data_IF_542013816776
#
_entry.id   IF_542013816776
#
_cell.length_a   1.000
_cell.length_b   1.000
_cell.length_c   1.000
_cell.angle_alpha   90.00
_cell.angle_beta   90.00
_cell.angle_gamma   90.00
#
_symmetry.space_group_name_H-M   'P 1'
#
loop_
_entity.id
_entity.type
_entity.pdbx_description
1 polymer ?
#
# COMPACT_ATOMS: atom_id res chain seq x y z
N UNK A 1 -10.45 -6.13 -22.77
CA UNK A 1 -9.80 -5.24 -23.31
C UNK A 1 -9.68 -4.36 -22.05
N UNK A 2 -8.33 -4.58 -21.53
CA UNK A 2 -7.61 -3.66 -20.25
C UNK A 2 -7.39 -2.44 -20.66
N UNK A 3 -7.96 -1.19 -20.52
CA UNK A 3 -7.86 0.17 -20.81
C UNK A 3 -6.62 0.40 -19.90
N UNK A 4 -5.03 0.42 -20.25
CA UNK A 4 -4.06 0.77 -19.73
C UNK A 4 -4.06 1.97 -19.41
N UNK A 5 -4.01 2.51 -18.78
CA UNK A 5 -4.34 4.16 -18.23
C UNK A 5 -2.25 4.39 -18.35
N UNK A 6 -2.38 5.43 -18.86
CA UNK A 6 -0.72 6.06 -19.06
C UNK A 6 -0.61 6.56 -17.68
N UNK A 7 -0.45 5.79 -17.13
CA UNK A 7 0.56 6.64 -15.78
C UNK A 7 1.99 7.04 -16.51
N UNK A 8 1.90 8.43 -16.33
CA UNK A 8 3.13 8.61 -17.01
C UNK A 8 4.53 8.11 -16.15
N UNK A 9 5.36 6.95 -16.76
CA UNK A 9 5.91 6.47 -15.81
C UNK A 9 6.19 5.99 -14.12
N UNK A 10 6.19 7.43 -13.93
CA UNK A 10 6.73 7.49 -12.61
C UNK A 10 5.56 8.84 -11.68
N UNK A 11 4.20 8.63 -12.08
CA UNK A 11 2.86 10.02 -11.75
C UNK A 11 3.79 11.03 -11.82
N UNK A 12 2.55 11.95 -11.42
CA UNK A 12 2.92 13.88 -11.17
C UNK A 12 3.50 13.65 -9.73
N UNK A 13 4.45 14.63 -9.94
CA UNK A 13 5.34 14.76 -8.46
C UNK A 13 4.19 15.39 -7.55
N UNK A 14 3.76 15.28 -6.32
CA UNK A 14 3.49 16.40 -5.04
C UNK A 14 4.05 17.52 -4.45
N UNK A 15 3.31 18.05 -3.88
CA UNK A 15 4.17 19.07 -3.38
C UNK A 15 3.82 19.29 -1.61
N UNK A 16 4.61 19.96 -0.69
CA UNK A 16 3.88 20.54 0.29
C UNK A 16 3.87 19.37 1.42
N UNK A 17 2.67 19.12 2.31
CA UNK A 17 2.87 17.69 3.23
C UNK A 17 3.31 16.48 2.28
N UNK A 18 2.74 16.43 0.89
CA UNK A 18 2.87 14.93 0.40
C UNK A 18 4.31 15.31 -0.67
N UNK A 19 5.51 16.21 -0.48
CA UNK A 19 6.52 15.94 -1.30
C UNK A 19 6.98 14.38 -1.59
N UNK A 20 8.01 14.39 -2.21
CA UNK A 20 8.40 13.44 -1.95
C UNK A 20 7.63 12.49 -2.82
N UNK A 21 5.97 12.49 -2.50
CA UNK A 21 4.80 11.38 -2.96
C UNK A 21 4.85 11.92 -4.52
N UNK A 22 3.98 11.04 -5.52
CA UNK A 22 3.88 11.42 -6.39
C UNK A 22 2.33 10.22 -6.99
N UNK A 23 1.34 10.88 -7.71
CA UNK A 23 -0.01 10.83 -7.95
C UNK A 23 -0.05 10.22 -8.90
N UNK A 24 -1.37 8.89 -9.09
CA UNK A 24 -1.15 8.13 -10.29
C UNK A 24 -2.43 8.27 -10.49
N UNK A 25 -3.25 8.17 -12.15
CA UNK A 25 -4.66 8.04 -12.37
C UNK A 25 -4.88 6.47 -12.37
N UNK A 26 -6.01 5.54 -11.78
CA UNK A 26 -6.05 4.25 -11.84
C UNK A 26 -7.09 4.26 -13.05
N UNK A 27 -7.86 4.56 -13.48
CA UNK A 27 -8.87 4.46 -14.43
C UNK A 27 -8.84 5.88 -15.51
N UNK A 28 -9.35 5.55 -16.44
CA UNK A 28 -9.08 6.63 -17.72
C UNK A 28 -10.43 7.52 -17.39
N UNK A 29 -11.92 7.45 -16.46
CA UNK A 29 -12.42 8.52 -16.22
C UNK A 29 -11.31 9.58 -15.30
N UNK A 30 -10.79 9.54 -14.32
CA UNK A 30 -9.96 9.72 -13.65
C UNK A 30 -10.09 10.23 -12.21
N UNK A 31 -11.47 8.91 -11.59
CA UNK A 31 -11.83 8.75 -10.61
C UNK A 31 -11.32 8.73 -9.77
N UNK A 32 -10.33 7.30 -10.06
CA UNK A 32 -9.61 7.33 -8.64
C UNK A 32 -8.05 7.55 -8.55
N UNK A 33 -7.52 7.84 -7.26
CA UNK A 33 -5.96 8.64 -7.57
C UNK A 33 -5.52 7.80 -6.64
N UNK A 34 -4.06 6.89 -7.16
CA UNK A 34 -2.91 6.73 -6.22
C UNK A 34 -2.29 7.75 -5.43
N UNK A 35 -1.81 7.55 -4.31
CA UNK A 35 -0.28 7.89 -3.59
C UNK A 35 0.63 7.17 -3.53
N UNK A 36 1.62 7.45 -4.35
CA UNK A 36 3.00 6.23 -4.27
C UNK A 36 4.30 7.66 -3.65
N UNK A 37 4.85 6.77 -3.22
CA UNK A 37 6.46 6.92 -3.27
C UNK A 37 7.17 5.93 -3.50
N UNK A 38 8.61 6.92 -3.92
CA UNK A 38 9.93 5.94 -4.63
C UNK A 38 10.49 5.46 -3.24
N UNK A 39 11.18 4.53 -3.06
CA UNK A 39 12.27 4.21 -1.33
C UNK A 39 12.85 3.61 -2.23
N UNK A 40 14.42 3.75 -1.54
CA UNK A 40 15.15 2.71 -1.60
C UNK A 40 14.55 1.11 -1.15
N UNK A 41 15.04 0.43 -2.08
CA UNK A 41 14.50 -1.06 -2.03
C UNK A 41 15.05 -1.84 -0.12
N UNK A 42 14.80 -2.28 0.25
CA UNK A 42 15.30 -3.39 1.83
C UNK A 42 16.71 -4.35 1.30
N UNK A 43 17.33 -4.05 1.94
CA UNK A 43 18.36 -4.53 1.57
C UNK A 43 18.20 -6.23 1.14
N UNK A 44 16.98 -7.19 1.28
CA UNK A 44 16.72 -8.41 0.82
C UNK A 44 16.63 -8.35 -0.50
N UNK A 45 16.07 -7.17 -0.86
CA UNK A 45 15.08 -7.04 -2.28
C UNK A 45 16.24 -7.29 -3.60
N UNK A 46 15.71 -7.64 -4.79
CA UNK A 46 16.44 -7.72 -5.66
C UNK A 46 16.43 -6.81 -6.59
N UNK A 47 15.76 -5.58 -6.18
CA UNK A 47 15.21 -4.51 -6.71
C UNK A 47 15.89 -3.24 -6.14
N UNK A 48 16.68 -2.28 -6.53
CA UNK A 48 17.11 -1.33 -6.10
C UNK A 48 16.02 0.19 -5.34
N UNK A 49 14.94 -0.30 -6.13
CA UNK A 49 14.07 0.56 -5.38
C UNK A 49 12.44 -0.07 -5.27
N UNK A 50 11.69 0.30 -4.50
CA UNK A 50 10.45 0.11 -4.51
C UNK A 50 9.40 1.34 -4.60
N UNK A 51 8.07 0.65 -4.84
CA UNK A 51 6.93 1.47 -4.80
C UNK A 51 6.38 1.73 -3.50
N UNK A 52 6.29 2.35 -2.59
CA UNK A 52 5.47 2.20 -1.63
C UNK A 52 3.89 3.13 -1.94
N UNK A 53 3.48 2.06 -1.74
CA UNK A 53 1.82 2.70 -1.73
C UNK A 53 1.28 3.35 -0.69
N UNK A 54 1.14 4.10 -1.06
CA UNK A 54 0.63 5.49 0.60
C UNK A 54 -0.87 5.59 0.51
N UNK A 55 -1.85 5.71 -0.25
CA UNK A 55 -3.28 5.46 -0.30
C UNK A 55 -3.63 5.23 -1.68
N UNK A 56 -4.84 5.09 -1.93
CA UNK A 56 -5.94 4.73 -2.73
C UNK A 56 -7.41 5.14 -2.74
N UNK A 57 -7.41 6.25 -3.25
CA UNK A 57 -8.83 6.69 -3.25
C UNK A 57 -9.55 7.20 -4.33
N UNK A 58 -10.90 7.65 -4.18
CA UNK A 58 -12.00 8.42 -5.11
C UNK A 58 -11.09 9.75 -5.22
N UNK A 59 -11.57 10.43 -6.33
CA UNK A 59 -10.88 11.65 -6.54
C UNK A 59 -11.81 12.75 -5.59
N UNK A 60 -13.42 12.26 -4.89
CA UNK A 60 -14.06 13.20 -4.24
C UNK A 60 -13.24 13.25 -2.88
N UNK A 61 -13.77 14.38 -2.40
CA UNK A 61 -13.01 15.16 -1.34
C UNK A 61 -11.55 14.96 -1.17
N UNK A 62 -10.62 14.63 -2.30
CA UNK A 62 -9.26 14.56 -1.66
C UNK A 62 -9.15 12.96 -0.94
N UNK A 63 -9.99 11.97 -1.44
CA UNK A 63 -9.44 11.08 0.09
C UNK A 63 -8.55 10.06 -0.12
N UNK A 64 -7.45 10.49 -0.95
CA UNK A 64 -6.36 9.21 -1.18
C UNK A 64 -5.18 10.80 -1.24
N UNK A 65 -5.21 11.83 -1.23
CA UNK A 65 -4.38 12.78 -0.93
C UNK A 65 -4.57 12.96 0.86
N UNK A 66 -5.79 13.33 1.48
CA UNK A 66 -5.86 13.32 2.84
C UNK A 66 -5.53 11.89 3.84
N UNK A 67 -5.65 10.71 3.02
CA UNK A 67 -5.13 9.78 3.21
C UNK A 67 -3.64 9.33 3.56
N UNK A 68 -2.98 9.78 2.83
CA UNK A 68 -1.59 9.99 2.54
C UNK A 68 -0.94 10.51 3.65
N UNK A 69 -1.13 12.21 3.36
CA UNK A 69 -1.00 12.98 4.42
C UNK A 69 -0.75 12.90 5.92
N UNK A 70 -1.91 12.07 6.48
CA UNK A 70 -2.23 11.59 7.58
C UNK A 70 -1.45 10.21 8.09
N UNK A 71 -1.09 9.31 6.64
CA UNK A 71 -0.34 8.02 7.14
C UNK A 71 1.39 9.00 7.08
N UNK A 72 1.64 9.95 6.50
CA UNK A 72 3.24 10.61 6.40
C UNK A 72 3.31 11.32 7.26
N UNK A 73 2.13 12.00 8.04
CA UNK A 73 2.56 12.29 9.28
C UNK A 73 2.41 11.38 11.09
N UNK A 74 2.08 10.38 10.43
CA UNK A 74 2.14 8.71 11.50
C UNK A 74 3.53 8.30 11.77
N UNK A 75 3.79 7.97 10.29
CA UNK A 75 4.94 7.79 10.15
C UNK A 75 6.37 8.87 10.84
N UNK A 76 5.67 10.06 10.35
CA UNK A 76 7.09 10.76 10.65
C UNK A 76 7.15 11.44 12.15
N UNK A 77 6.15 11.03 12.81
CA UNK A 77 5.70 11.13 14.37
C UNK A 77 6.58 9.81 14.80
N UNK A 78 6.11 8.35 14.08
CA UNK A 78 7.02 7.28 14.60
C UNK A 78 8.49 7.21 14.73
N UNK A 79 8.84 8.13 13.48
CA UNK A 79 10.37 7.81 13.08
C UNK A 79 11.07 8.71 14.63
N UNK A 80 10.77 9.83 14.43
CA UNK A 80 10.63 10.98 15.43
C UNK A 80 11.05 10.53 16.89
N UNK A 81 9.78 9.50 17.34
CA UNK A 81 9.41 8.44 18.39
C UNK A 81 10.53 7.74 18.55
N UNK A 82 11.19 6.97 17.56
CA UNK A 82 11.93 6.11 17.73
C UNK A 82 13.19 6.43 18.10
N UNK A 83 13.81 7.87 17.32
CA UNK A 83 15.25 8.49 16.71
C UNK A 83 15.52 8.90 18.62
N UNK A 84 14.46 9.11 19.43
CA UNK A 84 15.02 9.45 21.22
C UNK A 84 15.36 8.00 21.76
N UNK A 85 16.34 8.86 22.16
CA UNK A 85 17.26 7.15 23.58
C UNK A 85 15.82 6.69 24.11
N UNK A 86 15.04 6.98 24.55
CA UNK A 86 14.02 6.08 25.23
C UNK A 86 13.38 5.02 23.93
N UNK A 87 13.04 5.69 23.19
CA UNK A 87 12.50 5.28 21.89
C UNK A 87 13.24 4.18 21.07
N UNK A 88 14.46 4.73 21.24
CA UNK A 88 15.32 3.06 20.91
C UNK A 88 15.50 2.04 22.06
N UNK A 89 15.31 2.13 22.90
CA UNK A 89 15.45 1.74 24.40
C UNK A 89 14.66 0.84 24.18
N UNK A 90 12.80 1.26 24.18
CA UNK A 90 11.95 0.43 24.02
C UNK A 90 11.84 -0.36 22.37
N UNK A 91 12.03 0.06 21.49
CA UNK A 91 12.23 -0.35 20.15
C UNK A 91 13.45 -1.76 20.39
N UNK A 92 14.45 -1.73 21.58
CA UNK A 92 15.10 -2.58 21.52
C UNK A 92 14.20 -4.00 22.37
N UNK A 93 13.72 -3.52 23.35
CA UNK A 93 13.10 -4.56 23.88
C UNK A 93 12.02 -5.19 23.11
N UNK A 94 11.17 -4.07 22.53
CA UNK A 94 10.28 -4.82 21.55
C UNK A 94 10.89 -5.94 20.76
N UNK A 95 12.12 -5.78 20.17
CA UNK A 95 12.46 -6.69 18.99
C UNK A 95 13.25 -7.77 20.10
N UNK A 96 13.30 -7.48 20.88
CA UNK A 96 13.36 -8.87 22.17
C UNK A 96 12.39 -9.60 22.78
N UNK A 97 11.35 -9.01 22.63
CA UNK A 97 10.04 -9.60 22.79
C UNK A 97 9.27 -11.14 22.23
N UNK A 98 9.66 -11.55 22.86
CA UNK A 98 8.68 -12.99 21.94
C UNK A 98 7.50 -12.92 21.55
N UNK A 99 6.39 -12.11 22.06
CA UNK A 99 5.59 -11.34 21.97
C UNK A 99 4.99 -10.71 20.66
N UNK A 100 6.17 -9.67 20.33
CA UNK A 100 6.69 -9.17 19.11
C UNK A 100 6.68 -10.01 18.22
N UNK A 101 7.24 -11.46 18.23
CA UNK A 101 7.90 -12.10 17.21
C UNK A 101 6.23 -12.88 16.54
N UNK A 102 5.28 -13.27 17.38
CA UNK A 102 3.93 -13.97 17.43
C UNK A 102 3.34 -13.07 16.69
N UNK A 103 2.84 -11.69 16.67
CA UNK A 103 1.92 -10.59 15.75
C UNK A 103 2.42 -10.14 14.44
N UNK A 104 3.86 -10.13 14.27
CA UNK A 104 4.49 -10.04 13.00
C UNK A 104 4.46 -11.56 11.78
N UNK A 105 4.19 -12.74 12.65
CA UNK A 105 3.52 -13.94 12.06
C UNK A 105 2.10 -13.97 11.35
N UNK A 106 1.26 -13.33 12.45
CA UNK A 106 -0.43 -13.10 11.91
C UNK A 106 -0.02 -12.06 11.33
N UNK A 107 0.29 -10.93 10.83
CA UNK A 107 0.24 -9.73 10.02
C UNK A 107 0.27 -10.13 8.68
N UNK A 108 1.34 -11.33 8.04
CA UNK A 108 1.36 -11.66 6.81
C UNK A 108 0.28 -12.94 6.66
N UNK A 109 -0.54 -13.36 7.56
CA UNK A 109 -2.04 -14.04 6.43
C UNK A 109 -3.49 -13.06 6.36
N UNK A 110 -3.40 -12.36 5.57
CA UNK A 110 -3.84 -11.31 4.95
C UNK A 110 -4.22 -10.98 3.67
N UNK A 111 -4.28 -12.31 2.87
CA UNK A 111 -5.28 -12.30 1.51
C UNK A 111 -6.21 -13.46 2.02
N UNK A 112 -7.51 -12.32 2.62
CA UNK A 112 -8.88 -13.45 2.43
C UNK A 112 -9.14 -14.15 0.88
N UNK A 113 -8.36 -15.17 1.07
CA UNK A 113 -9.00 -16.29 -0.64
C UNK A 113 -10.29 -15.99 -0.35
N UNK A 114 -10.75 -15.23 -1.76
CA UNK A 114 -12.20 -15.27 -1.90
C UNK A 114 -12.82 -16.83 -2.23
N UNK A 115 -14.34 -17.23 -1.86
CA UNK A 115 -14.51 -18.35 -1.98
C UNK A 115 -14.71 -18.57 -3.45
N UNK A 116 -13.97 -19.67 -4.39
CA UNK A 116 -14.50 -19.73 -5.56
C UNK A 116 -15.58 -20.53 -5.85
N UNK A 117 -16.96 -20.32 -6.13
CA UNK A 117 -18.50 -20.83 -5.93
C UNK A 117 -17.75 -21.42 -7.30
N UNK A 118 -18.29 -23.01 -7.22
CA UNK A 118 -18.16 -24.20 -8.05
C UNK A 118 -19.21 -23.85 -9.22
N UNK A 119 -18.55 -23.89 -10.89
CA UNK A 119 -19.17 -23.68 -11.68
C UNK A 119 -20.44 -24.42 -12.13
N UNK A 120 -21.65 -23.97 -11.91
CA UNK A 120 -22.69 -24.91 -12.74
C UNK A 120 -22.81 -25.75 -14.36
N UNK A 121 -22.93 -26.98 -14.19
CA UNK A 121 -22.09 -27.67 -15.34
C UNK A 121 -23.65 -27.42 -15.84
N UNK A 122 -23.91 -26.83 -16.71
CA UNK A 122 -24.38 -26.98 -18.07
C UNK A 122 -24.96 -28.42 -18.84
N UNK A 123 -26.04 -29.31 -18.33
CA UNK A 123 -26.26 -30.13 -18.75
C UNK A 123 -26.52 -29.95 -20.26
N UNK A 124 -26.44 -30.38 -21.36
CA UNK A 124 -26.45 -30.61 -22.61
C UNK A 124 -27.93 -31.44 -23.14
N UNK A 125 -28.57 -30.67 -23.51
CA UNK A 125 -29.87 -31.37 -23.58
C UNK A 125 -29.94 -31.78 -25.29
N UNK A 126 -30.05 -33.34 -24.96
CA UNK A 126 -30.24 -34.12 -25.85
C UNK A 126 -31.39 -34.48 -26.28
N UNK A 127 -31.77 -34.00 -27.40
CA UNK A 127 -32.96 -34.31 -27.89
C UNK A 127 -33.05 -35.43 -28.77
N UNK A 128 -33.93 -36.55 -28.51
CA UNK A 128 -34.28 -37.24 -29.74
C UNK A 128 -35.89 -37.32 -29.79
#
# INVERSE_FOLDING_TARGET
MQHLVHGNERGAALHRELAGCHKVYVDPETRWRLVIQYRDAPASSQHRREIYLLAVGERQDQAAYRSAALRLEREERHALANASPLGRRAQAARARSPHARADAGARNSGVPAAPVAPAAQSRARRTR
#
